data_IF_269931910322
#
_entry.id   IF_269931910322
#
_cell.length_a   1.000
_cell.length_b   1.000
_cell.length_c   1.000
_cell.angle_alpha   90.00
_cell.angle_beta   90.00
_cell.angle_gamma   90.00
#
_symmetry.space_group_name_H-M   'P 1'
#
loop_
_entity.id
_entity.type
_entity.pdbx_description
1 polymer ?
#
# COMPACT_ATOMS: atom_id res chain seq x y z
N UNK A 1 -6.18 18.85 39.42
CA UNK A 1 -7.48 19.83 38.38
C UNK A 1 -8.86 18.92 38.05
N UNK A 2 -9.72 19.42 37.98
CA UNK A 2 -10.86 19.02 38.55
C UNK A 2 -10.88 18.41 36.83
N UNK A 3 -11.32 17.29 36.82
CA UNK A 3 -12.07 16.37 35.53
C UNK A 3 -12.70 16.63 34.64
N UNK A 4 -13.92 17.72 35.51
CA UNK A 4 -14.58 18.58 34.19
C UNK A 4 -14.00 19.56 33.71
N UNK A 5 -13.09 20.06 33.91
CA UNK A 5 -12.36 20.81 33.30
C UNK A 5 -11.45 20.03 31.74
N UNK A 6 -10.93 19.42 32.60
CA UNK A 6 -9.87 18.41 31.15
C UNK A 6 -10.62 18.19 30.58
N UNK A 7 -12.61 17.62 30.34
CA UNK A 7 -13.00 16.86 29.44
C UNK A 7 -13.63 18.32 28.67
N UNK A 8 -13.61 19.44 29.55
CA UNK A 8 -14.59 20.23 28.15
C UNK A 8 -12.87 21.31 28.01
N UNK A 9 -11.86 20.86 27.91
CA UNK A 9 -10.67 21.41 27.03
C UNK A 9 -10.28 20.71 26.21
N UNK A 10 -10.86 18.86 26.42
CA UNK A 10 -10.83 17.92 25.42
C UNK A 10 -11.98 17.93 23.98
N UNK A 11 -12.83 18.66 24.25
CA UNK A 11 -14.28 18.58 23.89
C UNK A 11 -14.21 19.63 22.97
N UNK A 12 -13.25 20.69 23.54
CA UNK A 12 -13.48 22.21 22.95
C UNK A 12 -11.95 22.10 21.73
N UNK A 13 -11.15 21.11 22.02
CA UNK A 13 -9.65 21.18 21.11
C UNK A 13 -10.03 20.34 20.49
N UNK A 14 -10.81 18.94 20.48
CA UNK A 14 -11.06 17.93 19.20
C UNK A 14 -11.32 18.22 18.19
N UNK A 15 -12.38 19.43 18.15
CA UNK A 15 -12.54 19.90 16.76
C UNK A 15 -11.86 21.15 16.25
N UNK A 16 -11.03 21.46 16.70
CA UNK A 16 -9.59 22.28 16.55
C UNK A 16 -8.52 21.25 15.53
N UNK A 17 -8.83 19.85 15.03
CA UNK A 17 -8.05 18.90 14.51
C UNK A 17 -8.35 18.88 13.28
N UNK A 18 -7.70 19.38 12.04
CA UNK A 18 -8.09 18.74 10.69
C UNK A 18 -7.67 17.49 10.32
N UNK A 19 -8.26 16.38 10.25
CA UNK A 19 -8.36 15.13 10.11
C UNK A 19 -8.87 14.57 8.84
N UNK A 20 -7.93 13.35 7.79
CA UNK A 20 -9.54 12.99 7.57
C UNK A 20 -10.63 12.43 7.90
N UNK A 21 -10.35 11.60 8.92
CA UNK A 21 -11.51 10.68 9.40
C UNK A 21 -11.52 11.10 10.97
N UNK A 22 -12.32 10.17 11.81
CA UNK A 22 -12.98 9.86 13.17
C UNK A 22 -11.82 9.16 13.65
N UNK A 23 -11.21 8.34 13.20
CA UNK A 23 -10.48 7.09 13.53
C UNK A 23 -9.64 7.46 14.94
N UNK A 24 -8.96 8.08 14.33
CA UNK A 24 -7.70 9.37 15.30
C UNK A 24 -8.55 9.65 16.53
N UNK A 25 -9.53 10.07 16.38
CA UNK A 25 -10.35 10.85 17.35
C UNK A 25 -9.96 10.15 18.83
N UNK A 26 -9.85 9.32 19.64
CA UNK A 26 -9.38 8.69 20.60
C UNK A 26 -7.89 8.89 20.75
N UNK A 27 -6.79 8.61 19.66
CA UNK A 27 -5.87 9.25 20.14
C UNK A 27 -5.83 10.99 20.34
N UNK A 28 -6.25 11.63 19.39
CA UNK A 28 -6.48 12.96 19.86
C UNK A 28 -6.80 13.40 21.13
N UNK A 29 -7.47 12.73 22.12
CA UNK A 29 -8.25 12.61 23.04
C UNK A 29 -6.79 12.49 24.07
N UNK A 30 -6.60 11.27 24.24
CA UNK A 30 -5.41 11.23 24.97
C UNK A 30 -4.28 11.82 24.89
N UNK A 31 -3.98 12.36 23.99
CA UNK A 31 -3.03 13.25 23.72
C UNK A 31 -2.88 14.76 24.18
N UNK A 32 -4.33 15.21 24.34
CA UNK A 32 -5.07 16.43 24.78
C UNK A 32 -4.96 16.11 26.26
N UNK A 33 -5.52 14.50 26.98
CA UNK A 33 -5.59 14.44 28.40
C UNK A 33 -4.09 14.60 28.78
N UNK A 34 -2.71 13.90 28.01
CA UNK A 34 -1.86 13.77 28.58
C UNK A 34 -0.77 15.46 28.17
N UNK A 35 -1.77 16.47 27.59
CA UNK A 35 -0.72 18.32 27.42
C UNK A 35 -1.46 18.40 28.89
N UNK A 36 -2.78 18.45 29.14
CA UNK A 36 -3.75 18.97 30.18
C UNK A 36 -2.71 18.48 31.49
N UNK A 37 -2.31 17.30 31.63
CA UNK A 37 -1.36 16.35 32.77
C UNK A 37 -0.36 16.98 33.33
N UNK A 38 0.33 17.04 32.10
CA UNK A 38 2.05 17.52 31.61
C UNK A 38 1.81 19.12 32.05
N UNK A 39 0.91 19.87 32.16
CA UNK A 39 1.00 21.52 32.63
C UNK A 39 0.63 22.09 31.36
N UNK A 40 -0.43 21.90 30.57
CA UNK A 40 -0.36 22.74 29.26
C UNK A 40 -1.60 23.85 30.10
N UNK A 41 -1.62 24.87 29.66
CA UNK A 41 -2.78 25.71 29.86
C UNK A 41 -4.05 25.32 29.03
N UNK A 42 -4.88 24.74 29.55
CA UNK A 42 -6.18 24.54 29.50
C UNK A 42 -7.12 25.69 28.52
N UNK A 43 -6.77 26.57 28.97
CA UNK A 43 -7.34 28.00 28.81
C UNK A 43 -6.68 28.14 26.86
N UNK A 44 -5.54 27.76 26.39
CA UNK A 44 -4.81 27.64 25.21
C UNK A 44 -5.42 26.35 24.71
N UNK A 45 -5.94 27.03 23.61
CA UNK A 45 -6.07 26.08 22.02
C UNK A 45 -4.99 25.65 21.45
N UNK A 46 -5.54 24.52 21.34
CA UNK A 46 -4.71 23.42 20.08
C UNK A 46 -5.09 22.83 19.07
N UNK A 47 -4.20 22.87 18.03
CA UNK A 47 -4.51 22.51 16.21
C UNK A 47 -3.88 21.59 16.32
N UNK A 48 -4.18 20.73 15.06
CA UNK A 48 -3.33 20.00 14.66
C UNK A 48 -3.51 19.44 13.27
N UNK A 49 -3.21 18.52 13.09
CA UNK A 49 -4.18 17.81 11.35
C UNK A 49 -3.01 16.93 11.12
N UNK A 50 -3.93 16.20 9.93
CA UNK A 50 -3.31 15.08 9.05
C UNK A 50 -2.20 15.64 8.31
N UNK A 51 -1.12 15.11 8.25
CA UNK A 51 0.16 15.85 7.04
C UNK A 51 0.73 14.63 7.07
N UNK A 52 1.17 13.93 5.72
CA UNK A 52 1.87 12.68 5.29
C UNK A 52 1.40 11.27 5.85
N UNK A 53 0.30 10.95 6.12
CA UNK A 53 -0.71 9.98 6.78
C UNK A 53 0.27 10.00 8.43
N UNK A 54 -0.04 11.02 8.75
CA UNK A 54 0.61 11.12 10.38
C UNK A 54 -0.13 12.23 10.76
N UNK A 55 -0.45 12.42 12.31
CA UNK A 55 -1.26 13.56 13.31
C UNK A 55 -0.08 14.07 13.81
N UNK A 56 -0.10 15.62 13.13
CA UNK A 56 0.54 16.98 13.52
C UNK A 56 0.42 17.73 14.18
N UNK A 57 0.90 17.83 15.53
CA UNK A 57 0.43 19.08 16.38
C UNK A 57 1.43 19.66 16.82
N UNK A 58 1.19 21.31 16.42
CA UNK A 58 2.33 22.56 16.22
C UNK A 58 1.75 23.29 17.55
N UNK A 59 2.74 22.46 18.30
CA UNK A 59 3.07 23.35 19.71
C UNK A 59 4.09 23.62 20.30
N UNK A 60 4.22 24.63 21.10
CA UNK A 60 5.55 25.90 21.65
C UNK A 60 5.30 26.38 22.90
N UNK A 61 6.01 25.71 23.67
CA UNK A 61 6.27 26.85 25.48
C UNK A 61 7.73 27.68 25.34
N UNK A 62 7.52 28.46 25.85
CA UNK A 62 8.68 29.33 26.43
C UNK A 62 8.99 28.83 27.47
N UNK A 63 8.42 28.12 28.42
CA UNK A 63 8.98 27.09 29.42
C UNK A 63 9.86 25.79 28.96
N UNK A 64 10.55 26.09 29.02
CA UNK A 64 11.71 24.86 28.74
C UNK A 64 11.66 23.30 29.36
N UNK A 65 11.26 22.86 30.27
CA UNK A 65 10.63 21.66 30.47
C UNK A 65 9.22 20.94 30.51
N UNK A 66 8.35 22.70 29.98
CA UNK A 66 7.12 22.09 29.25
C UNK A 66 6.84 22.03 28.10
N UNK A 67 7.87 23.11 27.18
CA UNK A 67 8.36 22.42 25.58
C UNK A 67 8.48 21.00 25.81
N UNK A 68 9.75 20.75 26.34
CA UNK A 68 10.28 19.17 26.56
C UNK A 68 9.04 18.36 26.06
N UNK A 69 8.12 18.18 27.72
CA UNK A 69 7.22 17.47 28.21
C UNK A 69 5.79 17.27 26.68
N UNK A 70 5.52 18.58 26.37
CA UNK A 70 4.63 18.84 24.80
C UNK A 70 5.42 18.14 24.17
N UNK A 71 6.39 18.18 23.50
CA UNK A 71 7.49 17.53 22.33
C UNK A 71 6.93 15.92 22.49
N UNK A 72 7.28 15.02 23.65
CA UNK A 72 7.75 13.81 23.77
C UNK A 72 6.30 13.71 23.97
N UNK A 73 5.07 14.47 24.09
CA UNK A 73 3.87 13.65 23.85
C UNK A 73 3.20 13.79 22.22
N UNK A 74 3.91 14.84 21.53
CA UNK A 74 3.53 14.99 20.10
C UNK A 74 3.93 14.14 19.56
N UNK A 75 5.34 13.83 20.08
CA UNK A 75 6.50 12.66 19.16
C UNK A 75 5.60 11.24 19.17
N UNK A 76 5.28 11.21 20.59
CA UNK A 76 4.29 9.73 21.22
C UNK A 76 3.23 9.40 20.02
N UNK A 77 2.31 10.75 19.66
CA UNK A 77 0.81 10.63 19.35
C UNK A 77 0.90 10.72 17.82
N UNK A 78 2.41 11.22 17.38
CA UNK A 78 2.60 11.27 15.92
C UNK A 78 3.24 9.17 15.51
N UNK A 79 3.88 9.19 15.99
CA UNK A 79 4.21 7.24 15.90
C UNK A 79 2.77 6.92 16.19
N UNK A 80 2.05 6.69 17.33
CA UNK A 80 0.84 5.89 17.46
C UNK A 80 -0.05 6.43 16.40
N UNK A 81 -0.30 7.11 14.93
CA UNK A 81 -1.00 7.97 14.29
C UNK A 81 -0.67 7.07 12.81
N UNK A 82 0.71 6.44 12.81
CA UNK A 82 1.08 6.13 11.77
C UNK A 82 0.91 4.62 12.07
N UNK A 83 0.77 4.14 13.08
CA UNK A 83 0.11 2.38 13.58
C UNK A 83 -1.31 2.47 13.21
N UNK A 84 -2.19 3.37 13.19
CA UNK A 84 -3.78 3.90 13.56
C UNK A 84 -4.37 4.25 12.36
N UNK A 85 -5.19 3.33 11.99
CA UNK A 85 -5.86 3.40 10.83
C UNK A 85 -6.95 4.99 11.00
N UNK A 86 -6.36 6.03 10.37
CA UNK A 86 -7.19 7.47 10.48
C UNK A 86 -8.67 7.13 10.50
N UNK A 87 -9.26 6.24 9.35
CA UNK A 87 -10.63 6.16 9.05
C UNK A 87 -11.53 5.33 10.37
N UNK A 88 -11.17 4.21 11.10
CA UNK A 88 -11.49 3.48 12.09
C UNK A 88 -10.92 3.61 13.17
N UNK A 89 -9.95 4.02 13.43
CA UNK A 89 -8.86 3.47 14.92
C UNK A 89 -8.24 2.26 15.00
N UNK A 90 -8.82 1.09 14.43
CA UNK A 90 -7.75 -0.11 14.37
C UNK A 90 -6.53 -0.01 13.71
N UNK A 91 -5.62 -1.10 14.23
CA UNK A 91 -4.27 -0.63 13.36
C UNK A 91 -4.08 -0.94 12.14
N UNK A 92 -3.24 0.15 11.71
CA UNK A 92 -3.30 0.29 10.17
C UNK A 92 -1.82 0.92 10.08
N UNK A 93 -1.27 0.63 8.64
CA UNK A 93 0.17 1.37 8.23
C UNK A 93 -0.03 2.59 7.34
N UNK A 94 0.91 3.25 7.12
CA UNK A 94 1.32 3.52 5.49
C UNK A 94 1.18 3.41 4.82
N UNK A 95 0.15 4.25 3.83
CA UNK A 95 -0.11 3.47 2.55
C UNK A 95 0.21 4.84 1.64
N UNK A 96 0.76 5.26 0.20
CA UNK A 96 0.06 5.53 -1.05
C UNK A 96 -1.02 5.74 -1.88
N UNK A 97 -2.03 6.31 -1.83
CA UNK A 97 -3.08 6.26 -2.69
C UNK A 97 -2.76 7.51 -3.26
N UNK A 98 -2.93 7.62 -4.67
CA UNK A 98 -3.03 8.31 -5.64
C UNK A 98 -1.97 9.14 -5.29
N UNK A 99 -0.72 9.08 -5.34
CA UNK A 99 0.11 10.00 -4.73
C UNK A 99 0.12 10.91 -3.27
N UNK A 100 -0.76 10.62 -2.68
CA UNK A 100 -1.02 11.00 -1.32
C UNK A 100 -0.90 9.67 -0.25
N UNK A 101 -0.09 10.41 0.49
CA UNK A 101 0.45 9.14 2.23
C UNK A 101 -0.32 9.46 3.42
N UNK A 102 -1.23 8.28 3.41
CA UNK A 102 -2.17 7.89 4.40
C UNK A 102 -2.25 6.94 5.60
N UNK A 103 -2.38 6.77 6.18
CA UNK A 103 -2.27 5.84 7.70
C UNK A 103 -3.97 5.05 7.74
N UNK A 104 -3.92 3.96 6.84
CA UNK A 104 -5.20 2.57 6.85
C UNK A 104 -4.36 1.55 6.85
N UNK A 105 -6.01 0.92 7.45
CA UNK A 105 -5.86 -0.67 7.77
C UNK A 105 -6.01 -1.38 6.01
N UNK A 106 -6.01 -2.16 6.10
CA UNK A 106 -5.69 -2.70 4.51
C UNK A 106 -7.43 -3.32 4.22
N UNK A 107 -8.38 -3.01 5.03
CA UNK A 107 -9.76 -3.17 4.68
C UNK A 107 -10.15 -1.20 3.87
N UNK A 108 -9.50 -0.39 4.68
CA UNK A 108 -10.07 0.69 4.01
C UNK A 108 -8.95 1.47 2.62
N UNK A 109 -7.88 0.37 3.07
CA UNK A 109 -6.92 0.64 1.77
C UNK A 109 -7.44 0.14 0.59
N UNK A 110 -8.25 -1.17 0.94
CA UNK A 110 -8.48 -2.01 -0.25
C UNK A 110 -9.96 -1.24 -0.82
N UNK A 111 -10.73 -0.63 -0.41
CA UNK A 111 -11.88 0.59 -0.30
C UNK A 111 -11.15 1.31 -1.29
N UNK A 112 -10.30 2.34 -1.06
CA UNK A 112 -9.37 3.39 -1.93
C UNK A 112 -8.96 2.46 -3.43
N UNK A 113 -8.35 1.58 -3.38
CA UNK A 113 -7.58 1.08 -4.31
C UNK A 113 -8.39 -0.29 -4.24
N UNK A 114 -9.39 -0.89 -5.12
CA UNK A 114 -9.94 -1.93 -5.29
C UNK A 114 -9.52 -2.90 -6.25
N UNK A 115 -9.23 -3.69 -6.26
CA UNK A 115 -9.11 -5.37 -6.88
C UNK A 115 -9.79 -5.01 -8.24
N UNK A 116 -9.02 -5.42 -9.18
CA UNK A 116 -9.96 -5.70 -10.76
C UNK A 116 -10.24 -6.96 -10.50
N UNK A 117 -11.33 -6.93 -10.91
CA UNK A 117 -11.73 -8.08 -10.87
C UNK A 117 -12.34 -8.35 -12.21
N UNK A 118 -12.79 -9.75 -13.05
CA UNK A 118 -13.26 -9.49 -14.41
C UNK A 118 -14.53 -11.20 -14.29
N UNK A 119 -15.41 -10.84 -14.18
CA UNK A 119 -16.68 -11.97 -14.26
C UNK A 119 -16.69 -12.54 -15.67
N UNK A 120 -17.67 -14.11 -15.42
CA UNK A 120 -17.98 -14.73 -16.64
C UNK A 120 -18.25 -13.93 -17.74
N UNK A 121 -19.14 -12.77 -17.68
CA UNK A 121 -19.16 -12.20 -18.59
C UNK A 121 -18.51 -11.35 -19.17
N UNK A 122 -17.23 -11.08 -18.81
CA UNK A 122 -16.24 -10.61 -19.26
C UNK A 122 -16.21 -8.75 -18.96
N UNK A 123 -17.04 -8.65 -17.82
CA UNK A 123 -17.00 -7.14 -16.92
C UNK A 123 -15.83 -7.33 -16.33
N UNK A 124 -15.29 -6.12 -16.69
CA UNK A 124 -14.44 -5.43 -15.57
C UNK A 124 -14.68 -4.61 -14.63
N UNK A 125 -14.88 -5.38 -13.52
CA UNK A 125 -15.59 -4.44 -12.54
C UNK A 125 -14.21 -3.93 -11.34
N UNK A 126 -14.86 -3.01 -10.50
CA UNK A 126 -14.08 -2.76 -9.36
C UNK A 126 -14.81 -1.71 -8.39
N UNK A 127 -14.58 -1.91 -6.98
CA UNK A 127 -16.21 -1.72 -6.11
C UNK A 127 -17.35 -2.83 -6.51
N UNK A 128 -17.64 -3.41 -6.54
CA UNK A 128 -18.66 -4.05 -7.31
C UNK A 128 -19.20 -3.29 -8.86
N UNK A 129 -18.73 -2.05 -9.28
CA UNK A 129 -19.24 -1.65 -10.21
C UNK A 129 -18.45 -1.62 -11.57
N UNK A 130 -19.40 -2.40 -12.57
CA UNK A 130 -18.70 -2.21 -14.02
C UNK A 130 -18.36 -1.42 -14.56
N UNK A 131 -16.92 -1.38 -14.90
CA UNK A 131 -16.60 -0.17 -15.38
C UNK A 131 -16.22 -0.27 -17.21
N UNK A 132 -16.14 -1.52 -17.56
CA UNK A 132 -16.49 -1.37 -19.21
C UNK A 132 -16.44 -3.30 -19.16
N UNK A 133 -17.32 -3.80 -20.39
CA UNK A 133 -17.20 -5.16 -20.84
C UNK A 133 -15.82 -4.96 -21.74
N UNK A 134 -15.38 -6.29 -21.52
CA UNK A 134 -13.63 -6.34 -22.78
C UNK A 134 -14.32 -6.45 -24.05
N UNK A 135 -15.45 -6.81 -24.37
CA UNK A 135 -15.83 -6.69 -25.91
C UNK A 135 -16.50 -5.96 -26.87
N UNK A 136 -16.11 -4.64 -25.77
CA UNK A 136 -16.75 -3.05 -26.31
C UNK A 136 -15.23 -2.59 -26.04
N UNK A 137 -14.33 -3.20 -25.95
CA UNK A 137 -13.38 -2.57 -26.04
C UNK A 137 -12.82 -2.14 -28.09
N UNK A 138 -12.36 -0.67 -28.17
CA UNK A 138 -12.06 -0.49 -29.70
C UNK A 138 -10.60 -0.16 -29.54
N UNK A 139 -10.67 0.06 -28.54
CA UNK A 139 -8.78 0.73 -28.72
C UNK A 139 -8.33 0.07 -27.00
N UNK A 140 -6.43 0.03 -27.21
CA UNK A 140 -6.00 -0.06 -25.97
C UNK A 140 -4.58 0.32 -26.46
N UNK A 141 -4.34 1.44 -25.19
CA UNK A 141 -2.98 1.79 -25.08
C UNK A 141 -2.71 1.38 -24.15
N UNK A 142 -0.78 1.15 -24.64
CA UNK A 142 -0.35 0.61 -23.11
C UNK A 142 1.09 1.65 -23.15
N UNK A 143 1.39 1.63 -22.13
CA UNK A 143 2.70 2.58 -21.32
C UNK A 143 3.87 1.75 -20.41
N UNK A 144 4.69 3.09 -20.49
CA UNK A 144 6.10 2.03 -19.45
C UNK A 144 6.23 0.89 -19.49
N UNK A 145 6.36 0.18 -20.89
CA UNK A 145 6.59 -1.12 -21.47
C UNK A 145 5.80 -2.47 -20.39
N UNK A 146 4.28 -2.28 -21.02
CA UNK A 146 3.56 -3.08 -20.34
C UNK A 146 3.17 -2.79 -19.05
N UNK A 147 3.27 -1.81 -18.35
CA UNK A 147 3.11 -1.43 -16.85
C UNK A 147 1.64 -0.70 -16.76
N UNK A 148 1.13 0.51 -17.63
CA UNK A 148 -0.20 0.89 -17.84
C UNK A 148 -1.02 0.27 -18.92
N UNK A 149 -2.22 0.43 -18.87
CA UNK A 149 -3.23 -0.05 -19.53
C UNK A 149 -4.40 0.88 -19.80
N UNK A 150 -4.55 1.43 -20.89
CA UNK A 150 -5.85 2.54 -20.96
C UNK A 150 -6.82 1.84 -21.80
N UNK A 151 -7.81 2.02 -21.88
CA UNK A 151 -9.01 0.99 -22.35
C UNK A 151 -10.04 2.14 -22.57
N UNK A 152 -10.25 2.03 -24.37
CA UNK A 152 -11.33 2.99 -24.71
C UNK A 152 -12.28 2.18 -25.27
N UNK A 153 -13.47 2.63 -25.11
CA UNK A 153 -14.69 1.77 -25.85
C UNK A 153 -15.59 3.16 -26.69
N UNK A 154 -16.50 3.03 -27.91
CA UNK A 154 -17.50 3.31 -28.03
C UNK A 154 -17.97 4.85 -27.47
N UNK A 155 -18.48 4.04 -26.55
CA UNK A 155 -19.24 5.05 -25.72
C UNK A 155 -18.70 5.64 -24.26
N UNK A 156 -17.96 6.35 -24.23
CA UNK A 156 -17.63 6.55 -23.35
C UNK A 156 -17.72 6.62 -21.60
N UNK A 157 -17.50 5.66 -20.83
CA UNK A 157 -18.16 5.47 -19.75
C UNK A 157 -17.72 6.64 -18.51
N UNK A 158 -18.72 7.67 -18.29
CA UNK A 158 -18.00 8.99 -16.82
C UNK A 158 -17.74 9.69 -18.03
N UNK A 159 -17.66 9.45 -19.37
CA UNK A 159 -17.09 11.09 -20.25
C UNK A 159 -15.68 11.30 -20.05
N UNK A 160 -14.91 10.06 -19.26
CA UNK A 160 -13.74 10.29 -19.80
C UNK A 160 -13.00 9.89 -21.00
N UNK A 161 -12.07 9.95 -21.79
CA UNK A 161 -11.38 9.84 -22.95
C UNK A 161 -11.21 8.02 -23.06
N UNK A 162 -10.86 7.60 -21.61
CA UNK A 162 -10.43 5.93 -21.57
C UNK A 162 -10.15 6.15 -19.67
N UNK A 163 -10.68 4.43 -19.81
CA UNK A 163 -10.08 3.75 -18.46
C UNK A 163 -8.92 3.02 -18.09
N UNK A 164 -7.98 3.96 -17.21
CA UNK A 164 -6.35 3.22 -16.84
C UNK A 164 -6.32 2.81 -15.99
N UNK A 165 -5.45 1.29 -15.96
CA UNK A 165 -5.23 0.53 -14.81
C UNK A 165 -3.86 0.33 -15.19
N UNK A 166 -2.96 -0.26 -13.71
CA UNK A 166 -1.39 -0.20 -13.39
C UNK A 166 -1.16 -1.88 -12.67
N UNK A 167 -0.03 -2.15 -13.56
CA UNK A 167 0.46 -3.37 -12.57
C UNK A 167 0.57 -3.06 -11.19
N UNK A 168 0.19 -2.35 -10.54
CA UNK A 168 0.28 -1.94 -9.10
C UNK A 168 -0.83 -2.40 -8.23
N UNK A 169 -2.38 -3.13 -9.62
CA UNK A 169 -2.91 -3.59 -8.98
C UNK A 169 -3.17 -4.61 -9.03
N UNK A 170 -3.96 -5.75 -8.01
CA UNK A 170 -4.14 -7.38 -8.35
C UNK A 170 -5.13 -7.17 -9.82
N UNK A 171 -4.36 -8.32 -10.63
CA UNK A 171 -5.21 -8.58 -11.21
C UNK A 171 -4.81 -7.92 -12.74
N UNK A 172 -4.25 -7.14 -12.55
CA UNK A 172 -3.75 -6.47 -14.13
C UNK A 172 -3.36 -6.87 -15.09
N UNK A 173 -2.29 -8.05 -14.68
CA UNK A 173 -1.63 -9.08 -15.57
C UNK A 173 -2.88 -9.94 -16.23
N UNK A 174 -3.49 -10.30 -15.44
CA UNK A 174 -5.14 -10.93 -15.71
C UNK A 174 -5.94 -10.43 -16.35
N UNK A 175 -5.42 -8.57 -16.25
CA UNK A 175 -6.57 -8.11 -17.72
C UNK A 175 -6.20 -8.26 -19.26
N UNK A 176 -4.71 -7.74 -18.72
CA UNK A 176 -3.85 -7.65 -20.35
C UNK A 176 -3.71 -8.96 -20.64
N UNK A 177 -4.11 -10.02 -19.81
CA UNK A 177 -4.10 -11.46 -20.99
C UNK A 177 -5.51 -11.51 -21.71
N UNK A 178 -6.61 -11.22 -21.14
CA UNK A 178 -7.80 -11.40 -21.16
C UNK A 178 -8.36 -10.92 -22.63
N UNK A 179 -7.72 -9.67 -22.86
CA UNK A 179 -8.06 -8.96 -24.01
C UNK A 179 -7.57 -9.31 -25.44
N UNK A 180 -8.89 -9.23 -25.96
CA UNK A 180 -8.38 -9.72 -27.35
C UNK A 180 -7.10 -9.20 -28.30
N UNK A 181 -6.20 -9.71 -28.18
CA UNK A 181 -5.10 -9.43 -29.37
C UNK A 181 -5.09 -8.62 -30.22
N UNK A 182 -5.82 -8.70 -31.25
CA UNK A 182 -6.52 -7.63 -32.36
C UNK A 182 -6.87 -6.47 -32.13
N UNK A 183 -7.20 -5.85 -30.66
CA UNK A 183 -7.76 -4.90 -30.15
C UNK A 183 -6.22 -4.00 -30.13
N UNK A 184 -5.25 -4.64 -29.66
CA UNK A 184 -3.80 -3.92 -29.38
C UNK A 184 -3.26 -3.23 -30.93
N UNK A 185 -2.65 -2.24 -30.57
CA UNK A 185 -1.68 -1.89 -31.35
C UNK A 185 -0.67 -3.12 -32.04
N UNK A 186 -0.15 -2.91 -33.71
CA UNK A 186 0.15 -3.86 -34.30
C UNK A 186 1.42 -4.37 -33.97
N UNK A 187 2.22 -2.96 -33.35
CA UNK A 187 3.48 -3.50 -32.99
C UNK A 187 3.89 -3.58 -31.31
N UNK A 188 2.47 -3.87 -30.71
CA UNK A 188 2.37 -4.72 -28.91
C UNK A 188 1.58 -5.82 -29.23
N UNK A 189 1.18 -6.68 -30.60
CA UNK A 189 0.44 -7.92 -30.17
C UNK A 189 1.91 -8.61 -30.07
N UNK A 190 1.96 -8.70 -30.51
CA UNK A 190 4.00 -9.96 -30.76
C UNK A 190 3.95 -9.80 -28.69
N UNK A 191 4.62 -8.40 -27.99
CA UNK A 191 4.81 -8.09 -27.05
C UNK A 191 4.09 -9.10 -26.15
N UNK A 192 3.06 -8.70 -26.16
CA UNK A 192 1.64 -8.81 -25.33
C UNK A 192 1.33 -10.21 -25.23
N UNK A 193 1.76 -10.84 -26.37
CA UNK A 193 1.10 -12.62 -26.57
C UNK A 193 3.00 -13.29 -25.92
N UNK A 194 3.50 -13.02 -26.39
CA UNK A 194 5.02 -13.35 -25.62
C UNK A 194 5.31 -13.31 -24.61
N UNK A 195 4.74 -12.56 -23.59
CA UNK A 195 4.94 -12.02 -22.24
C UNK A 195 4.42 -13.51 -21.42
N UNK A 196 3.11 -13.79 -21.61
CA UNK A 196 2.81 -15.07 -21.19
C UNK A 196 3.04 -16.62 -21.74
N UNK A 197 3.92 -16.81 -22.54
CA UNK A 197 4.13 -17.78 -23.28
C UNK A 197 5.91 -18.80 -22.79
N UNK A 198 6.30 -16.96 -21.89
CA UNK A 198 7.70 -17.28 -22.22
C UNK A 198 7.90 -17.52 -20.53
N UNK A 199 6.98 -17.23 -20.02
CA UNK A 199 7.46 -17.19 -18.20
C UNK A 199 7.44 -18.36 -17.26
N UNK A 200 8.76 -17.82 -16.57
CA UNK A 200 9.37 -18.87 -15.63
C UNK A 200 8.95 -18.83 -14.17
N UNK A 201 9.10 -20.00 -13.67
CA UNK A 201 9.05 -19.72 -12.05
C UNK A 201 9.59 -19.19 -10.99
N UNK A 202 9.50 -18.14 -10.72
CA UNK A 202 10.47 -17.16 -9.40
C UNK A 202 10.19 -17.95 -8.42
N UNK A 203 11.54 -18.04 -7.86
CA UNK A 203 12.42 -19.02 -6.72
C UNK A 203 12.06 -18.54 -5.45
N UNK A 204 11.48 -17.23 -6.00
CA UNK A 204 11.70 -16.26 -4.31
C UNK A 204 10.22 -16.47 -3.98
N UNK A 205 9.20 -16.00 -5.00
CA UNK A 205 7.46 -15.85 -4.81
C UNK A 205 6.79 -16.97 -4.96
N UNK A 206 7.47 -17.99 -5.94
CA UNK A 206 6.54 -19.20 -6.16
C UNK A 206 6.01 -19.24 -7.67
N UNK A 207 5.77 -17.58 -7.66
CA UNK A 207 4.75 -17.83 -9.18
C UNK A 207 5.33 -17.76 -10.51
N UNK A 208 4.57 -18.28 -11.41
CA UNK A 208 5.03 -18.50 -13.06
C UNK A 208 4.74 -16.98 -13.40
N UNK A 209 5.75 -16.22 -13.03
CA UNK A 209 5.94 -14.90 -13.34
C UNK A 209 6.96 -14.01 -13.70
N UNK A 210 8.11 -14.69 -13.79
CA UNK A 210 9.14 -14.45 -14.32
C UNK A 210 9.89 -13.85 -15.61
N UNK A 211 9.59 -12.69 -16.09
CA UNK A 211 10.20 -12.07 -17.08
C UNK A 211 11.38 -11.20 -18.02
N UNK A 212 12.24 -11.14 -18.22
CA UNK A 212 13.09 -10.77 -18.44
C UNK A 212 14.05 -10.61 -17.18
N UNK A 213 14.15 -9.36 -16.61
CA UNK A 213 14.61 -9.16 -15.24
C UNK A 213 13.71 -9.54 -13.91
N UNK A 214 13.00 -9.64 -14.20
CA UNK A 214 11.99 -9.36 -12.75
C UNK A 214 11.27 -10.18 -13.08
N UNK A 215 10.53 -10.45 -11.37
CA UNK A 215 8.92 -11.54 -11.42
C UNK A 215 8.35 -9.99 -11.46
N UNK A 216 7.53 -10.33 -12.40
CA UNK A 216 5.82 -9.58 -12.49
C UNK A 216 4.96 -9.39 -11.62
N UNK A 217 5.31 -10.44 -10.30
CA UNK A 217 4.64 -10.61 -9.22
C UNK A 217 4.72 -10.32 -7.95
N UNK A 218 6.02 -10.24 -7.77
CA UNK A 218 6.70 -10.00 -6.44
C UNK A 218 8.05 -8.66 -6.70
N UNK A 219 8.15 -8.49 -7.79
CA UNK A 219 9.03 -7.46 -8.61
C UNK A 219 10.61 -7.68 -8.16
N UNK A 220 10.79 -8.69 -7.49
CA UNK A 220 12.02 -9.35 -7.42
C UNK A 220 12.56 -9.45 -8.31
N UNK A 221 14.35 -9.34 -8.57
CA UNK A 221 14.85 -9.28 -9.55
C UNK A 221 15.65 -11.60 -9.16
N UNK A 222 15.55 -11.69 -10.05
CA UNK A 222 16.03 -13.19 -10.37
C UNK A 222 17.54 -13.22 -9.84
N UNK A 223 18.07 -14.47 -9.04
CA UNK A 223 19.25 -14.15 -8.68
C UNK A 223 20.43 -14.15 -9.92
N UNK A 224 21.18 -13.98 -10.26
CA UNK A 224 22.90 -13.19 -10.69
C UNK A 224 24.12 -13.51 -10.40
N UNK A 225 24.87 -14.89 -10.99
CA UNK A 225 26.09 -14.46 -10.86
C UNK A 225 27.05 -13.18 -10.79
N UNK A 226 26.00 -11.93 -10.00
CA UNK A 226 26.68 -10.68 -10.36
C UNK A 226 28.01 -10.79 -8.79
N UNK A 227 29.09 -9.90 -9.33
CA UNK A 227 29.58 -9.48 -8.47
C UNK A 227 29.06 -8.77 -7.01
N UNK A 228 28.04 -8.18 -7.20
CA UNK A 228 27.58 -7.55 -6.46
C UNK A 228 26.66 -8.23 -5.12
N UNK A 229 26.09 -9.30 -6.39
CA UNK A 229 24.60 -10.17 -5.26
C UNK A 229 25.95 -11.44 -4.57
N UNK A 230 26.98 -11.79 -5.09
CA UNK A 230 27.90 -12.76 -4.20
C UNK A 230 28.51 -12.34 -3.62
N UNK A 231 29.19 -10.87 -3.18
CA UNK A 231 29.55 -9.98 -2.42
C UNK A 231 28.47 -9.78 -1.02
N UNK A 232 27.38 -9.53 -1.40
CA UNK A 232 26.30 -9.16 -0.54
C UNK A 232 25.82 -10.20 0.18
N UNK A 233 25.40 -10.98 -0.77
CA UNK A 233 25.04 -12.99 -0.15
C UNK A 233 25.34 -13.90 0.21
N UNK A 234 26.58 -13.91 -0.92
CA UNK A 234 27.49 -14.80 -0.92
C UNK A 234 26.69 -16.01 -1.95
N UNK A 235 25.95 -16.88 -1.68
CA UNK A 235 25.21 -18.07 -2.13
C UNK A 235 23.85 -17.31 -2.20
N UNK A 236 23.07 -17.78 -3.63
CA UNK A 236 21.59 -17.63 -4.44
C UNK A 236 20.96 -18.09 -3.50
N UNK A 237 21.32 -19.07 -2.09
CA UNK A 237 19.93 -19.33 -1.31
C UNK A 237 19.61 -18.42 0.00
N UNK A 238 20.65 -17.43 0.57
CA UNK A 238 20.94 -16.48 1.43
C UNK A 238 20.28 -15.32 0.37
N UNK A 239 20.34 -15.02 -0.71
CA UNK A 239 19.45 -14.26 -1.11
C UNK A 239 17.91 -14.23 -1.23
N UNK A 240 17.68 -15.76 -1.93
CA UNK A 240 15.99 -16.00 -2.00
C UNK A 240 15.62 -15.97 -0.57
N UNK A 241 16.06 -16.42 0.08
CA UNK A 241 15.77 -16.34 1.84
C UNK A 241 16.04 -14.68 2.16
N UNK A 242 16.51 -13.89 1.94
CA UNK A 242 16.37 -12.69 2.42
C UNK A 242 15.29 -11.98 2.08
N UNK A 243 14.77 -11.92 0.22
CA UNK A 243 13.70 -11.77 -0.17
C UNK A 243 12.73 -12.48 0.38
N UNK A 244 12.52 -13.74 0.25
CA UNK A 244 11.21 -14.09 1.12
C UNK A 244 10.91 -13.75 2.74
N UNK A 245 11.95 -13.39 3.08
CA UNK A 245 11.63 -12.88 4.74
C UNK A 245 11.58 -11.49 4.45
N UNK A 246 11.67 -10.66 3.67
CA UNK A 246 11.21 -9.14 3.08
C UNK A 246 9.96 -9.13 3.14
N UNK A 247 9.17 -9.98 2.23
CA UNK A 247 7.87 -10.00 1.75
C UNK A 247 7.23 -10.78 2.81
N UNK A 248 7.82 -11.16 3.72
CA UNK A 248 6.54 -11.87 5.15
C UNK A 248 6.66 -10.82 5.98
N UNK A 249 8.08 -9.94 6.40
CA UNK A 249 7.70 -8.72 7.17
C UNK A 249 6.53 -7.93 6.66
N UNK A 250 6.27 -8.68 4.75
CA UNK A 250 5.29 -7.47 4.94
C UNK A 250 4.71 -5.80 5.11
N UNK A 251 5.87 -5.05 5.03
CA UNK A 251 5.75 -3.88 5.53
C UNK A 251 4.44 -2.79 5.05
N UNK A 252 4.38 -3.14 3.41
CA UNK A 252 3.16 -2.23 3.25
C UNK A 252 1.89 -3.46 2.78
N UNK A 253 1.59 -4.29 3.36
CA UNK A 253 0.59 -5.43 2.99
C UNK A 253 0.47 -5.76 1.66
N UNK A 254 1.32 -5.56 1.05
CA UNK A 254 2.01 -5.85 -0.75
C UNK A 254 1.05 -7.49 -0.93
N UNK A 255 2.04 -8.48 0.44
CA UNK A 255 1.45 -9.94 0.10
C UNK A 255 -0.05 -9.89 0.21
N UNK A 256 -0.47 -9.07 1.20
CA UNK A 256 -2.46 -9.52 1.64
C UNK A 256 -2.83 -8.57 0.80
N UNK A 257 -2.42 -7.46 0.06
CA UNK A 257 -2.84 -6.75 -1.35
C UNK A 257 -2.87 -7.78 -2.58
N UNK A 258 -2.05 -8.53 -2.61
CA UNK A 258 -1.67 -9.21 -3.62
C UNK A 258 -2.44 -10.53 -3.81
N UNK A 259 -2.47 -11.15 -2.80
CA UNK A 259 -3.41 -12.50 -2.65
C UNK A 259 -4.42 -12.90 -3.22
N UNK A 260 -5.41 -11.38 -3.66
CA UNK A 260 -6.31 -11.48 -4.96
C UNK A 260 -6.58 -11.48 -6.07
N UNK A 261 -5.15 -11.28 -6.62
CA UNK A 261 -4.15 -11.88 -7.85
C UNK A 261 -4.10 -13.46 -8.62
N UNK A 262 -5.04 -13.42 -9.22
CA UNK A 262 -4.88 -14.43 -10.07
C UNK A 262 -4.73 -14.83 -11.09
N UNK A 263 -3.16 -13.24 -11.61
CA UNK A 263 -2.33 -13.41 -13.15
C UNK A 263 -1.49 -14.45 -12.96
N UNK A 264 -0.94 -14.84 -12.32
CA UNK A 264 -0.19 -16.21 -12.25
C UNK A 264 -0.15 -17.50 -11.25
N UNK A 265 -0.18 -18.78 -12.05
CA UNK A 265 -0.09 -19.49 -10.98
C UNK A 265 0.67 -19.63 -10.04
N UNK A 266 0.77 -20.28 -8.73
CA UNK A 266 1.91 -20.69 -7.90
C UNK A 266 2.33 -22.08 -7.83
N UNK A 267 3.43 -22.05 -7.94
CA UNK A 267 4.12 -23.77 -7.71
C UNK A 267 3.43 -24.52 -6.58
N UNK A 268 3.09 -25.66 -6.89
CA UNK A 268 2.88 -26.49 -5.79
C UNK A 268 4.44 -27.00 -5.17
N UNK A 269 5.57 -26.71 -5.53
CA UNK A 269 6.63 -27.63 -5.21
C UNK A 269 7.47 -25.88 -4.06
N UNK A 270 7.35 -25.34 -4.46
CA UNK A 270 7.58 -23.78 -3.96
C UNK A 270 7.84 -23.64 -2.48
N UNK A 271 9.31 -23.36 -2.52
CA UNK A 271 9.46 -23.86 -0.41
C UNK A 271 9.63 -22.49 -0.14
N UNK A 272 9.62 -22.46 0.81
CA UNK A 272 9.77 -21.71 2.22
C UNK A 272 11.12 -21.32 2.47
N UNK A 273 12.50 -20.92 2.54
CA UNK A 273 13.63 -21.36 2.63
C UNK A 273 14.16 -20.86 4.48
N UNK A 274 13.30 -20.07 5.19
CA UNK A 274 13.48 -19.74 6.37
C UNK A 274 12.31 -20.23 7.50
N UNK A 275 12.74 -20.25 8.74
CA UNK A 275 12.03 -20.61 9.64
C UNK A 275 11.86 -19.46 10.23
N UNK A 276 10.86 -19.63 11.70
CA UNK A 276 10.21 -18.70 12.15
C UNK A 276 11.55 -17.97 13.33
N UNK A 277 12.63 -18.65 13.79
CA UNK A 277 13.82 -18.46 14.45
C UNK A 277 14.38 -17.41 13.26
N UNK A 278 14.98 -17.38 11.99
CA UNK A 278 15.53 -16.54 11.11
C UNK A 278 14.46 -14.94 10.63
N UNK A 279 13.49 -15.43 10.77
CA UNK A 279 12.81 -13.82 10.59
C UNK A 279 12.92 -12.88 11.54
N UNK A 280 12.71 -13.94 13.19
CA UNK A 280 12.97 -12.64 14.15
C UNK A 280 14.56 -12.19 14.48
N UNK A 281 15.32 -13.10 13.89
CA UNK A 281 17.28 -12.63 13.93
C UNK A 281 17.14 -11.10 12.59
N UNK A 282 16.29 -11.70 11.72
CA UNK A 282 16.58 -10.96 10.66
C UNK A 282 15.81 -9.81 10.24
N UNK A 283 14.54 -9.45 11.40
CA UNK A 283 13.50 -8.20 12.25
C UNK A 283 14.37 -7.32 13.06
N UNK A 284 15.38 -7.91 13.59
CA UNK A 284 16.69 -7.21 14.54
C UNK A 284 17.66 -6.68 13.60
N UNK A 285 17.36 -7.09 12.29
CA UNK A 285 18.39 -6.36 11.44
C UNK A 285 17.84 -4.72 10.82
N UNK A 286 16.61 -4.56 10.84
CA UNK A 286 15.88 -3.77 10.13
C UNK A 286 15.40 -2.61 11.12
N UNK A 287 15.37 -2.61 12.25
CA UNK A 287 14.91 -2.44 13.90
C UNK A 287 15.71 -2.38 14.66
#
# INVERSE_FOLDING_TARGET
MKQELINAFIERNLKNFEVNSTGWNELIRQMLFEFAIGGWNIEKDIFGKEKYGELRCYTYSEDKELNTVVKNITQKYAALSMETCEICGNEGKKRSVDSWETTLCLSHYLTQKPVIEIDEELNVRSNSKILLNIKDIVKVDIEYDLQKLCLYTEEPVYGTEGISFSWQEPNYYLLLKTIPLHVFPPDMQNPVSALFENLQHCEICGHKAVHQRSCLRCHQEPWTESQVFIEDYGEKTNYIKACQMDSFIDEDDYEKYFKYDRSFEKSHDHQILFGHHDLKEYEKLLF
#
